data_IF_945804375313
#
_entry.id   IF_945804375313
#
_cell.length_a   1.000
_cell.length_b   1.000
_cell.length_c   1.000
_cell.angle_alpha   90.00
_cell.angle_beta   90.00
_cell.angle_gamma   90.00
#
_symmetry.space_group_name_H-M   'P 1'
#
loop_
_entity.id
_entity.type
_entity.pdbx_description
1 polymer ?
#
# COMPACT_ATOMS: atom_id res chain seq x y z
N UNK A 1 -16.20 2.48 -1.53
CA UNK A 1 -16.39 3.50 -2.70
C UNK A 1 -16.89 2.71 -3.89
N UNK A 2 -17.46 3.54 -4.70
CA UNK A 2 -17.81 2.46 -5.60
C UNK A 2 -16.74 2.15 -6.63
N UNK A 3 -16.49 0.97 -6.91
CA UNK A 3 -15.20 1.02 -8.23
C UNK A 3 -14.39 1.14 -7.93
N UNK A 4 -13.82 1.11 -6.56
CA UNK A 4 -12.42 1.28 -6.04
C UNK A 4 -12.18 -0.12 -5.72
N UNK A 5 -10.66 -0.73 -6.38
CA UNK A 5 -10.45 -2.10 -5.50
C UNK A 5 -8.72 -1.65 -5.40
N UNK A 6 -8.96 -2.49 -3.88
CA UNK A 6 -7.53 -2.51 -3.45
C UNK A 6 -6.93 -3.75 -2.98
N UNK A 7 -5.97 -3.95 -3.98
CA UNK A 7 -5.30 -5.25 -3.64
C UNK A 7 -4.53 -5.50 -2.68
N UNK A 8 -3.61 -5.78 -1.45
CA UNK A 8 -3.18 -6.32 -0.69
C UNK A 8 -2.28 -6.57 -0.87
N UNK A 9 -0.44 -6.40 -0.90
CA UNK A 9 0.36 -7.40 -1.05
C UNK A 9 1.09 -7.80 -0.10
N UNK A 10 0.50 -7.46 0.95
CA UNK A 10 1.11 -7.66 2.33
C UNK A 10 0.29 -7.95 3.33
N UNK A 11 0.40 -8.80 4.23
CA UNK A 11 -0.24 -9.47 5.72
C UNK A 11 0.20 -8.65 6.78
N UNK A 12 -0.64 -8.47 8.02
CA UNK A 12 0.11 -8.17 9.29
C UNK A 12 1.04 -9.29 9.71
N UNK A 13 2.21 -8.99 10.53
CA UNK A 13 3.28 -9.87 10.67
C UNK A 13 4.29 -9.70 9.25
N UNK A 14 3.71 -9.62 8.44
CA UNK A 14 4.48 -10.55 7.12
C UNK A 14 6.13 -9.66 7.26
N UNK A 15 6.97 -10.13 7.04
CA UNK A 15 8.49 -9.49 6.93
C UNK A 15 8.70 -8.88 5.38
N UNK A 16 8.92 -7.71 5.23
CA UNK A 16 8.77 -6.72 3.74
C UNK A 16 10.14 -7.30 2.88
N UNK A 17 11.02 -7.53 3.37
CA UNK A 17 12.29 -7.73 3.05
C UNK A 17 12.48 -9.53 2.06
N UNK A 18 11.54 -10.07 2.75
CA UNK A 18 10.72 -11.69 1.76
C UNK A 18 9.93 -11.51 0.48
N UNK A 19 9.59 -10.57 0.34
CA UNK A 19 8.59 -10.47 -0.67
C UNK A 19 9.25 -10.43 -1.69
N UNK A 20 8.71 -11.39 -2.97
CA UNK A 20 9.13 -11.22 -4.09
C UNK A 20 9.16 -10.37 -4.87
N UNK A 21 9.69 -10.10 -6.07
CA UNK A 21 9.27 -9.03 -7.36
C UNK A 21 9.59 -7.86 -6.31
N UNK A 22 10.55 -7.37 -5.70
CA UNK A 22 10.44 -5.99 -5.36
C UNK A 22 11.68 -5.70 -5.72
N UNK A 23 11.26 -3.54 -5.72
CA UNK A 23 12.19 -2.85 -6.39
C UNK A 23 13.37 -3.20 -5.33
N UNK A 24 14.84 -2.67 -5.60
CA UNK A 24 15.74 -2.58 -4.65
C UNK A 24 15.49 -1.20 -3.76
N UNK A 25 14.91 -0.52 -3.68
CA UNK A 25 14.41 0.64 -3.04
C UNK A 25 13.36 0.74 -2.09
N UNK A 26 12.51 -0.02 -2.58
CA UNK A 26 10.92 -0.31 -1.60
C UNK A 26 10.23 -1.35 -1.95
N UNK A 27 9.15 -1.00 -0.86
CA UNK A 27 8.20 -2.23 -0.46
C UNK A 27 6.97 -2.05 -1.05
N UNK A 28 5.95 -2.95 -1.71
CA UNK A 28 5.10 -2.80 -2.34
C UNK A 28 3.75 -3.62 -1.96
N UNK A 29 3.20 -2.55 -0.91
CA UNK A 29 1.97 -2.61 0.06
C UNK A 29 0.66 -2.84 -0.55
N UNK A 30 0.73 -2.32 -1.20
CA UNK A 30 -1.15 -2.56 -2.33
C UNK A 30 -1.26 -1.91 -3.40
N UNK A 31 -2.02 -2.41 -4.09
CA UNK A 31 -2.21 -1.72 -5.71
C UNK A 31 -3.64 -1.00 -6.14
N UNK A 32 -3.64 0.02 -5.96
CA UNK A 32 -5.18 1.00 -5.87
C UNK A 32 -5.31 0.56 -7.49
N UNK A 33 -6.92 -0.01 -7.73
CA UNK A 33 -7.50 0.44 -8.66
C UNK A 33 -8.76 1.45 -8.65
N UNK A 34 -8.52 2.52 -9.75
CA UNK A 34 -9.48 3.69 -9.02
C UNK A 34 -10.02 4.56 -10.37
N UNK A 35 -11.24 4.60 -10.39
CA UNK A 35 -11.56 5.43 -11.67
C UNK A 35 -12.77 6.91 -11.02
N UNK A 36 -12.29 7.87 -11.75
CA UNK A 36 -13.29 9.17 -11.90
C UNK A 36 -13.89 9.62 -13.29
N UNK A 37 -15.05 10.39 -12.83
CA UNK A 37 -15.82 10.56 -14.23
C UNK A 37 -14.55 12.10 -14.96
N UNK A 38 -13.77 12.42 -13.89
CA UNK A 38 -13.12 13.82 -14.43
C UNK A 38 -11.72 13.33 -13.59
N UNK A 39 -10.68 14.09 -13.65
CA UNK A 39 -9.38 14.12 -12.75
C UNK A 39 -9.29 14.35 -11.34
N UNK A 40 -10.62 15.59 -11.07
CA UNK A 40 -10.82 16.15 -9.59
C UNK A 40 -11.24 14.74 -8.75
N UNK A 41 -12.44 14.74 -9.59
CA UNK A 41 -13.17 13.47 -8.87
C UNK A 41 -12.25 12.07 -8.41
N UNK A 42 -11.37 11.82 -9.15
CA UNK A 42 -9.91 10.77 -8.97
C UNK A 42 -9.31 11.44 -8.15
N UNK A 43 -9.41 12.59 -7.95
CA UNK A 43 -7.90 12.54 -7.19
C UNK A 43 -8.64 13.43 -5.45
N UNK A 44 -9.79 13.08 -5.57
CA UNK A 44 -10.34 13.07 -4.38
C UNK A 44 -10.77 11.65 -3.49
N UNK A 45 -10.57 11.08 -4.78
CA UNK A 45 -11.10 9.51 -4.49
C UNK A 45 -9.75 8.60 -3.70
N UNK A 46 -8.61 9.24 -4.84
CA UNK A 46 -7.42 8.99 -4.46
C UNK A 46 -7.50 9.40 -2.45
N UNK A 47 -7.39 10.39 -2.53
CA UNK A 47 -7.07 11.15 -1.28
C UNK A 47 -8.25 10.13 -0.38
N UNK A 48 -9.46 9.94 -0.88
CA UNK A 48 -9.71 9.40 0.30
C UNK A 48 -9.70 7.84 0.47
N UNK A 49 -8.66 7.09 -0.21
CA UNK A 49 -8.11 6.17 -0.20
C UNK A 49 -6.71 5.95 0.76
N UNK A 50 -5.96 7.08 0.19
CA UNK A 50 -4.70 7.36 1.48
C UNK A 50 -5.51 7.28 2.98
N UNK A 51 -6.46 8.21 2.72
CA UNK A 51 -6.58 8.34 4.45
C UNK A 51 -7.57 7.07 5.25
N UNK A 52 -7.90 6.11 4.49
CA UNK A 52 -8.10 4.74 4.83
C UNK A 52 -7.53 3.30 5.03
N UNK A 53 -6.27 3.84 4.04
CA UNK A 53 -5.43 2.82 4.37
C UNK A 53 -3.81 3.48 4.47
N UNK A 54 -3.94 2.81 6.08
CA UNK A 54 -3.06 2.70 6.98
C UNK A 54 -2.44 2.04 7.07
N UNK A 55 -1.10 1.89 7.29
CA UNK A 55 -0.42 1.10 7.51
C UNK A 55 0.75 1.41 8.35
N UNK A 56 0.69 0.29 9.54
CA UNK A 56 1.75 0.30 10.37
C UNK A 56 2.97 -0.86 10.26
N UNK A 57 4.15 0.43 10.25
CA UNK A 57 5.06 -0.41 9.79
C UNK A 57 6.54 -0.05 10.79
N UNK A 58 7.08 -1.67 11.52
CA UNK A 58 7.82 -1.57 12.45
C UNK A 58 8.90 -2.08 12.03
N UNK A 59 10.10 -0.96 12.32
CA UNK A 59 11.84 -1.54 12.20
C UNK A 59 12.01 -2.78 12.62
N UNK A 60 12.52 -3.78 12.50
CA UNK A 60 13.08 -4.92 13.11
C UNK A 60 14.88 -4.62 13.65
N UNK A 61 15.14 -4.43 14.78
CA UNK A 61 16.25 -4.41 14.89
C UNK A 61 16.99 -5.25 14.54
N UNK A 62 18.35 -5.04 14.02
CA UNK A 62 19.53 -6.52 13.70
C UNK A 62 19.51 -7.23 14.99
N UNK A 63 19.55 -8.35 14.93
CA UNK A 63 19.68 -8.98 16.36
C UNK A 63 21.30 -8.61 16.63
N UNK A 64 22.06 -7.89 17.07
CA UNK A 64 23.43 -7.57 17.56
C UNK A 64 23.50 -9.48 18.52
N UNK A 65 24.38 -10.42 17.81
CA UNK A 65 25.02 -11.47 18.51
C UNK A 65 26.57 -11.02 18.99
#
# INVERSE_FOLDING_TARGET
>A
MPGTIVSLRVRPGQRLSELKDQDSYSYELAIIYIGGRDQTELLEKYQRCLEVLSFDIEHIASAVN
#
